data_IF_754371392497
#
_entry.id   IF_754371392497
#
_cell.length_a   1.000
_cell.length_b   1.000
_cell.length_c   1.000
_cell.angle_alpha   90.00
_cell.angle_beta   90.00
_cell.angle_gamma   90.00
#
_symmetry.space_group_name_H-M   'P 1'
#
loop_
_entity.id
_entity.type
_entity.pdbx_description
1 polymer ?
#
# COMPACT_ATOMS: atom_id res chain seq x y z
N UNK A 1 6.33 18.51 0.58
CA UNK A 1 5.25 18.20 0.23
C UNK A 1 4.28 17.13 0.87
N UNK A 2 3.22 18.03 1.36
CA UNK A 2 2.22 16.98 2.58
C UNK A 2 1.80 16.04 1.66
N UNK A 3 1.38 14.49 2.10
CA UNK A 3 1.09 13.71 1.74
C UNK A 3 -0.92 14.11 1.59
N UNK A 4 -1.20 13.82 -0.06
CA UNK A 4 -2.32 14.12 -0.34
C UNK A 4 -3.37 12.84 0.07
N UNK A 5 -4.00 12.79 0.65
CA UNK A 5 -5.27 11.82 0.91
C UNK A 5 -5.48 11.68 -0.66
N UNK A 6 -6.07 10.12 -0.20
CA UNK A 6 -6.66 9.77 -1.63
C UNK A 6 -7.97 9.88 -1.55
N UNK A 7 -8.80 10.22 -2.66
CA UNK A 7 -10.38 10.46 -2.76
C UNK A 7 -11.15 9.54 -2.71
N UNK A 8 -10.89 8.60 -3.68
CA UNK A 8 -11.08 7.28 -4.24
C UNK A 8 -10.37 5.87 -3.84
N UNK A 9 -11.22 5.09 -3.09
CA UNK A 9 -10.37 3.68 -3.52
C UNK A 9 -9.94 3.13 -4.73
N UNK A 10 -10.49 3.57 -5.54
CA UNK A 10 -10.21 2.77 -7.10
C UNK A 10 -9.23 3.39 -7.67
N UNK A 11 -8.29 4.27 -7.10
CA UNK A 11 -7.48 4.36 -7.74
C UNK A 11 -5.86 3.70 -5.91
N UNK A 12 -6.41 3.03 -5.55
CA UNK A 12 -5.59 2.23 -4.01
C UNK A 12 -5.27 1.16 -4.88
N UNK A 13 -4.48 0.25 -4.87
CA UNK A 13 -4.12 -0.83 -4.30
C UNK A 13 -3.78 -1.75 -2.73
N UNK A 14 -3.92 -0.65 -1.95
CA UNK A 14 -3.74 -1.18 -0.81
C UNK A 14 -4.21 0.18 0.19
N UNK A 15 -5.21 -0.02 0.76
CA UNK A 15 -5.55 1.17 1.84
C UNK A 15 -5.67 0.51 3.25
N UNK A 16 -5.12 0.98 4.36
CA UNK A 16 -5.56 0.44 5.66
C UNK A 16 -6.26 1.60 6.84
N UNK A 17 -6.92 1.69 7.25
CA UNK A 17 -6.63 3.07 8.84
C UNK A 17 -6.75 1.84 9.58
N UNK A 18 -5.67 2.26 11.00
CA UNK A 18 -5.37 1.53 12.26
C UNK A 18 -5.09 2.48 12.83
N UNK A 19 -6.22 2.14 13.85
CA UNK A 19 -5.44 3.07 15.63
C UNK A 19 -4.99 2.29 16.41
N UNK A 20 -3.67 2.73 17.34
CA UNK A 20 -2.70 1.69 18.16
C UNK A 20 -3.40 1.84 19.63
N UNK A 21 -3.57 0.94 20.45
CA UNK A 21 -4.09 1.21 22.15
C UNK A 21 -3.85 2.07 22.98
N UNK A 22 -2.22 2.52 22.27
CA UNK A 22 -1.54 4.32 22.99
C UNK A 22 -1.87 4.52 22.58
N UNK A 23 -2.59 5.43 21.85
CA UNK A 23 -3.15 6.80 21.31
C UNK A 23 -2.38 7.20 20.23
N UNK A 24 -1.81 6.24 20.10
CA UNK A 24 -1.47 6.16 18.18
C UNK A 24 -2.09 5.78 16.94
N UNK A 25 -2.20 6.19 16.14
CA UNK A 25 -2.96 5.94 14.47
C UNK A 25 -1.76 6.12 13.22
N UNK A 26 -2.14 5.23 12.31
CA UNK A 26 -1.77 4.98 11.06
C UNK A 26 -2.44 4.36 10.01
N UNK A 27 -2.65 5.44 9.33
CA UNK A 27 -3.73 5.61 7.67
C UNK A 27 -2.38 5.71 7.03
N UNK A 28 -2.53 4.30 6.31
CA UNK A 28 -1.84 3.99 5.24
C UNK A 28 -2.61 3.58 3.87
N UNK A 29 -1.69 4.23 2.69
CA UNK A 29 -2.01 3.80 1.12
C UNK A 29 -1.23 3.25 0.30
N UNK A 30 -1.23 2.84 -0.85
CA UNK A 30 -0.52 3.06 -2.19
C UNK A 30 -1.15 2.46 -2.92
N UNK A 31 -1.21 3.62 -4.18
CA UNK A 31 -1.50 3.75 -5.29
C UNK A 31 -1.28 3.16 -6.34
N UNK A 32 -1.81 2.98 -7.29
CA UNK A 32 -1.73 2.05 -8.06
C UNK A 32 -0.77 2.75 -8.57
N UNK A 33 0.46 1.99 -9.20
CA UNK A 33 1.46 2.11 -10.07
C UNK A 33 1.41 2.30 -11.55
N UNK A 34 2.37 3.32 -12.17
CA UNK A 34 2.31 3.18 -13.55
C UNK A 34 2.75 2.10 -13.98
N UNK A 35 2.79 1.35 -15.62
CA UNK A 35 3.04 0.32 -16.29
C UNK A 35 4.49 0.66 -16.73
N UNK A 36 5.36 0.43 -16.22
CA UNK A 36 6.80 0.41 -16.09
C UNK A 36 7.30 0.32 -17.63
N UNK A 37 6.26 -0.17 -18.41
CA UNK A 37 6.60 -0.04 -19.82
C UNK A 37 6.35 0.76 -20.62
N UNK A 38 4.69 0.91 -20.72
CA UNK A 38 4.10 2.16 -21.14
C UNK A 38 4.17 3.57 -20.58
N UNK A 39 4.33 3.35 -19.13
CA UNK A 39 4.57 5.15 -18.60
C UNK A 39 2.95 5.52 -17.77
N UNK A 40 1.83 5.12 -19.22
CA UNK A 40 0.66 6.05 -19.06
C UNK A 40 -0.63 4.71 -18.41
N UNK A 41 -0.15 3.20 -18.64
CA UNK A 41 -1.45 2.95 -17.76
C UNK A 41 -1.16 2.51 -16.65
N UNK A 42 -2.35 2.77 -15.70
CA UNK A 42 -2.22 2.48 -14.23
C UNK A 42 -2.08 0.77 -14.46
N UNK A 43 -1.16 -0.05 -13.38
CA UNK A 43 -1.47 -1.48 -13.70
C UNK A 43 -2.70 -1.86 -12.29
N UNK A 44 -3.48 -2.84 -12.87
CA UNK A 44 -4.67 -3.32 -12.41
C UNK A 44 -4.74 -4.81 -12.33
N UNK A 45 -5.72 -5.66 -11.58
CA UNK A 45 -5.70 -6.76 -11.09
C UNK A 45 -6.63 -7.21 -12.50
N UNK A 46 -6.14 -8.56 -13.70
CA UNK A 46 -6.88 -8.31 -14.42
C UNK A 46 -8.36 -8.75 -14.44
N UNK A 47 -9.37 -8.41 -15.85
CA UNK A 47 -10.56 -8.73 -15.71
C UNK A 47 -10.98 -10.03 -16.12
N UNK A 48 -11.87 -10.72 -15.53
CA UNK A 48 -12.46 -12.13 -16.29
C UNK A 48 -12.97 -11.77 -17.77
N UNK A 49 -12.02 -12.65 -18.89
CA UNK A 49 -12.58 -12.13 -20.30
C UNK A 49 -14.28 -12.00 -20.20
N UNK A 50 -14.88 -13.54 -19.37
CA UNK A 50 -16.41 -13.63 -19.60
C UNK A 50 -17.40 -12.90 -18.83
N UNK A 51 -16.80 -12.86 -18.14
CA UNK A 51 -17.63 -11.80 -16.65
C UNK A 51 -17.13 -10.46 -16.50
N UNK A 52 -16.59 -9.99 -17.54
CA UNK A 52 -15.92 -8.48 -16.75
C UNK A 52 -15.12 -8.38 -15.85
N UNK A 53 -15.79 -9.17 -14.82
CA UNK A 53 -15.28 -9.02 -13.47
C UNK A 53 -13.62 -9.24 -13.44
N UNK A 54 -13.12 -8.48 -11.96
CA UNK A 54 -11.62 -8.53 -11.30
C UNK A 54 -11.47 -9.81 -10.85
N UNK A 55 -10.45 -10.02 -11.25
CA UNK A 55 -10.21 -11.34 -10.52
C UNK A 55 -9.86 -11.66 -9.57
N UNK A 56 -10.16 -11.66 -8.48
CA UNK A 56 -10.46 -11.48 -6.56
C UNK A 56 -8.67 -12.12 -6.51
N UNK A 57 -8.66 -13.38 -6.68
CA UNK A 57 -7.23 -13.87 -6.24
C UNK A 57 -6.26 -13.91 -7.44
N UNK A 58 -6.37 -12.70 -8.01
CA UNK A 58 -4.95 -12.59 -9.42
C UNK A 58 -3.17 -12.76 -8.76
N UNK A 59 -2.70 -13.16 -9.39
CA UNK A 59 -1.64 -13.10 -8.67
C UNK A 59 -0.36 -12.66 -9.68
N UNK A 60 -1.09 -11.66 -10.77
CA UNK A 60 -0.59 -10.75 -11.60
C UNK A 60 -1.38 -9.39 -11.60
N UNK A 61 -0.50 -8.45 -12.02
CA UNK A 61 -0.97 -7.47 -12.48
C UNK A 61 -1.23 -7.21 -13.84
N UNK A 62 -2.03 -6.55 -14.81
CA UNK A 62 -2.32 -6.63 -16.21
C UNK A 62 -2.74 -4.42 -16.60
N UNK A 63 -1.34 -4.24 -16.95
CA UNK A 63 -1.67 -2.84 -17.71
C UNK A 63 -2.97 -3.17 -19.38
N UNK A 64 -3.86 -2.16 -18.81
CA UNK A 64 -4.94 -2.02 -19.64
C UNK A 64 -4.71 -1.63 -21.06
N UNK A 65 -3.19 -0.56 -20.91
CA UNK A 65 -3.21 0.42 -22.38
C UNK A 65 -2.54 -0.60 -23.12
N UNK A 66 -1.56 -1.20 -22.99
CA UNK A 66 -0.46 -1.98 -23.20
C UNK A 66 -0.60 -3.93 -23.05
N UNK A 67 -1.70 -4.29 -22.45
CA UNK A 67 -1.55 -5.63 -21.96
C UNK A 67 -0.35 -6.38 -21.40
N UNK A 68 0.98 -5.43 -20.85
CA UNK A 68 1.98 -5.98 -20.00
C UNK A 68 1.08 -6.54 -18.66
N UNK A 69 2.21 -7.77 -18.37
CA UNK A 69 1.69 -8.49 -17.19
C UNK A 69 2.85 -8.61 -16.50
N UNK A 70 2.59 -8.43 -14.77
CA UNK A 70 3.87 -8.71 -14.18
C UNK A 70 3.31 -9.12 -12.63
N UNK A 71 3.94 -9.86 -11.91
CA UNK A 71 3.60 -10.77 -10.98
C UNK A 71 3.36 -9.94 -9.47
N UNK A 72 2.25 -10.05 -8.96
CA UNK A 72 1.44 -9.10 -8.24
C UNK A 72 2.73 -8.90 -7.13
N UNK A 73 3.99 -9.66 -6.45
CA UNK A 73 4.99 -9.37 -5.72
C UNK A 73 5.89 -8.63 -5.93
N UNK A 74 6.16 -9.04 -7.23
CA UNK A 74 7.32 -7.97 -8.06
C UNK A 74 6.54 -6.52 -8.35
N UNK A 75 5.48 -6.28 -8.56
CA UNK A 75 5.19 -5.25 -8.77
C UNK A 75 5.09 -4.22 -7.26
N UNK A 76 3.92 -4.96 -6.59
CA UNK A 76 4.02 -4.41 -4.93
C UNK A 76 5.49 -3.86 -4.63
N UNK A 77 6.05 -4.13 -5.08
CA UNK A 77 7.41 -4.09 -4.82
C UNK A 77 7.79 -2.74 -4.65
N UNK A 78 7.89 -2.59 -6.13
CA UNK A 78 8.15 -1.65 -7.14
C UNK A 78 7.01 -0.02 -6.28
N UNK A 79 5.76 -0.06 -5.85
CA UNK A 79 5.29 0.79 -5.59
C UNK A 79 5.67 0.84 -3.84
N UNK A 80 5.30 2.37 -3.45
CA UNK A 80 5.34 3.31 -2.41
C UNK A 80 4.37 3.34 -1.27
N UNK A 81 4.42 2.93 -0.36
CA UNK A 81 3.29 2.99 0.78
C UNK A 81 3.59 4.87 1.33
N UNK A 82 2.30 5.08 1.47
CA UNK A 82 2.37 6.61 1.77
C UNK A 82 1.39 6.02 3.03
N UNK A 83 1.59 6.69 4.30
CA UNK A 83 1.34 6.76 5.33
C UNK A 83 1.50 8.10 6.41
N UNK A 84 0.03 8.43 6.79
CA UNK A 84 -0.34 9.36 8.08
C UNK A 84 -0.43 8.61 8.84
N UNK A 85 0.75 8.98 9.83
CA UNK A 85 0.44 8.58 11.22
C UNK A 85 0.42 9.62 12.74
N UNK A 86 0.16 8.80 13.74
CA UNK A 86 0.42 9.52 14.85
C UNK A 86 1.07 8.57 15.75
N UNK A 87 2.20 9.12 15.98
CA UNK A 87 3.53 8.36 16.35
C UNK A 87 2.87 8.02 17.59
N UNK A 88 2.70 6.36 18.47
CA UNK A 88 2.80 5.94 19.98
C UNK A 88 3.77 6.26 20.91
N UNK A 89 5.01 6.73 19.84
CA UNK A 89 5.74 6.75 21.49
C UNK A 89 6.29 8.06 21.45
N UNK A 90 6.13 9.15 20.77
CA UNK A 90 6.10 10.71 20.71
C UNK A 90 4.50 11.05 20.81
N UNK A 91 3.48 10.85 20.82
CA UNK A 91 2.27 11.62 19.94
C UNK A 91 2.00 12.25 18.78
N UNK A 92 2.86 12.38 18.03
CA UNK A 92 3.08 13.43 16.93
C UNK A 92 2.49 12.96 15.95
N UNK A 93 1.75 13.52 15.46
CA UNK A 93 1.30 13.72 13.44
C UNK A 93 2.42 13.76 12.91
N UNK A 94 2.32 12.63 11.77
CA UNK A 94 3.59 12.89 10.38
C UNK A 94 3.15 12.38 9.76
N UNK A 95 4.22 12.26 9.01
CA UNK A 95 4.15 11.18 7.25
C UNK A 95 5.17 10.53 7.13
N UNK A 96 4.98 9.41 6.43
CA UNK A 96 5.78 8.79 6.10
C UNK A 96 5.65 7.93 4.67
N UNK A 97 7.18 7.79 4.08
CA UNK A 97 6.96 6.88 3.14
C UNK A 97 7.87 5.74 3.15
N UNK A 98 7.24 4.65 2.61
CA UNK A 98 8.45 3.19 2.50
C UNK A 98 8.26 2.49 1.24
N UNK A 99 8.74 1.62 0.81
CA UNK A 99 9.09 0.88 -0.27
C UNK A 99 7.58 -0.41 0.49
N UNK A 100 6.66 -0.94 -0.35
CA UNK A 100 5.26 -1.23 -0.28
C UNK A 100 5.66 -3.11 0.09
N UNK A 101 6.19 -3.12 0.58
CA UNK A 101 6.90 -4.65 1.13
C UNK A 101 7.03 -4.72 2.58
N UNK A 102 5.75 -5.90 2.37
CA UNK A 102 5.83 -6.78 4.03
C UNK A 102 6.52 -7.81 4.64
N UNK A 103 6.78 -7.56 5.53
CA UNK A 103 7.96 -8.72 5.89
C UNK A 103 7.46 -9.50 7.12
N UNK A 104 7.68 -10.50 7.11
CA UNK A 104 6.85 -11.16 8.55
C UNK A 104 7.59 -11.08 9.75
N UNK A 105 7.32 -10.41 10.43
CA UNK A 105 7.83 -9.77 11.55
C UNK A 105 6.93 -10.54 12.94
N UNK A 106 7.76 -11.22 13.85
CA UNK A 106 6.69 -12.51 14.73
C UNK A 106 5.64 -13.18 14.12
N UNK A 107 5.54 -13.80 12.53
CA UNK A 107 4.86 -14.57 12.33
C UNK A 107 3.70 -13.68 11.20
N UNK A 108 3.97 -12.69 11.40
CA UNK A 108 2.79 -11.75 10.67
C UNK A 108 3.54 -10.74 9.92
N UNK A 109 2.34 -10.47 8.83
CA UNK A 109 2.82 -9.73 7.51
C UNK A 109 2.84 -7.92 8.06
N UNK A 110 3.98 -7.54 8.53
CA UNK A 110 4.10 -6.19 8.85
C UNK A 110 4.60 -5.22 7.55
N UNK A 111 4.31 -4.48 7.46
CA UNK A 111 4.85 -3.23 6.48
C UNK A 111 5.53 -2.27 7.93
N UNK A 112 6.73 -2.00 8.23
CA UNK A 112 7.30 -1.22 9.17
C UNK A 112 7.49 0.22 8.66
N UNK A 113 7.36 0.99 9.15
CA UNK A 113 7.79 2.83 8.47
C UNK A 113 8.28 3.12 10.06
N UNK A 114 8.95 4.56 9.42
CA UNK A 114 9.80 5.03 10.48
C UNK A 114 8.98 6.36 11.25
N UNK A 115 8.81 6.88 12.05
CA UNK A 115 8.71 8.02 12.41
C UNK A 115 9.60 8.88 11.82
N UNK A 116 9.63 10.41 11.71
CA UNK A 116 10.18 11.19 11.05
C UNK A 116 11.12 12.48 11.96
N UNK A 117 9.97 12.35 13.73
CA UNK A 117 10.41 12.94 14.56
C UNK A 117 11.14 12.50 16.03
N UNK A 118 10.93 10.80 16.15
CA UNK A 118 11.54 10.06 16.92
C UNK A 118 12.37 8.92 16.39
N UNK A 119 12.27 8.73 15.51
CA UNK A 119 12.61 7.30 15.15
C UNK A 119 12.41 6.28 15.24
N UNK A 120 11.51 6.18 16.09
CA UNK A 120 10.29 5.17 16.45
C UNK A 120 10.10 4.47 15.24
N UNK A 121 9.46 2.43 15.27
CA UNK A 121 9.22 2.26 14.26
C UNK A 121 7.47 1.78 14.46
N UNK A 122 6.99 2.19 13.30
CA UNK A 122 5.40 1.94 13.15
C UNK A 122 4.95 0.68 12.69
N UNK A 123 4.96 -0.23 13.30
CA UNK A 123 4.34 -1.61 12.44
C UNK A 123 2.91 -1.88 12.02
N UNK A 124 2.91 -1.82 10.87
CA UNK A 124 1.52 -1.53 10.25
C UNK A 124 1.32 -3.50 9.80
N UNK A 125 0.58 -3.50 11.02
CA UNK A 125 0.45 -5.19 10.47
C UNK A 125 -0.79 -5.46 9.14
N UNK A 126 -1.33 -7.07 9.04
CA UNK A 126 -2.40 -7.21 8.49
C UNK A 126 -3.20 -7.34 10.04
N UNK A 127 -4.82 -7.20 9.79
CA UNK A 127 -5.71 -7.80 11.25
C UNK A 127 -5.96 -9.19 11.05
N UNK A 128 -5.29 -9.67 11.88
CA UNK A 128 -5.87 -11.30 11.70
C UNK A 128 -7.14 -11.47 12.33
N UNK A 129 -8.15 -11.63 11.28
CA UNK A 129 -9.87 -11.59 11.71
C UNK A 129 -9.51 -12.73 12.82
#
# INVERSE_FOLDING_TARGET
MALREPDSMEELIYFTNREFDEGGGVLCWVRKGMCPECGEGLMGKPRNEKTGEVKVRARTYVCPECGYTIDKKEFENTLTAEAKYTCPHCGKQGEATAPFKRKKIKGVETLRMKCQHCGGNIDITKKMA
#
